data_IF_299770929867
#
_entry.id   IF_299770929867
#
_cell.length_a   1.000
_cell.length_b   1.000
_cell.length_c   1.000
_cell.angle_alpha   90.00
_cell.angle_beta   90.00
_cell.angle_gamma   90.00
#
_symmetry.space_group_name_H-M   'P 1'
#
loop_
_entity.id
_entity.type
_entity.pdbx_description
1 polymer ?
#
# COMPACT_ATOMS: atom_id res chain seq x y z
N UNK A 1 0.25 30.24 40.94
CA UNK A 1 -1.05 29.73 39.40
C UNK A 1 0.39 29.92 38.21
N UNK A 2 0.81 28.63 37.82
CA UNK A 2 2.04 28.34 36.22
C UNK A 2 0.75 27.47 35.42
N UNK A 3 0.56 28.25 34.66
CA UNK A 3 -0.05 27.53 33.32
C UNK A 3 0.86 26.78 32.71
N UNK A 4 0.09 25.10 32.60
CA UNK A 4 1.25 24.63 31.68
C UNK A 4 0.92 24.80 30.59
N UNK A 5 1.84 24.77 29.63
CA UNK A 5 1.55 24.82 27.32
C UNK A 5 0.90 23.79 27.43
N UNK A 6 -0.06 23.29 26.76
CA UNK A 6 -1.16 22.16 26.40
C UNK A 6 -0.20 21.51 25.41
N UNK A 7 0.46 20.48 25.72
CA UNK A 7 1.22 19.46 24.34
C UNK A 7 0.16 20.02 23.22
N UNK A 8 0.67 20.04 21.86
CA UNK A 8 0.12 19.38 21.18
C UNK A 8 -0.57 18.36 21.20
N UNK A 9 -1.71 17.85 21.15
CA UNK A 9 -2.02 16.50 20.70
C UNK A 9 -1.20 16.01 19.32
N UNK A 10 -0.09 15.19 19.69
CA UNK A 10 0.19 14.24 18.90
C UNK A 10 -0.72 13.95 17.86
N UNK A 11 -1.68 14.57 16.98
CA UNK A 11 -2.49 13.67 16.30
C UNK A 11 -2.73 12.71 16.20
N UNK A 12 -3.86 12.10 16.76
CA UNK A 12 -5.26 10.90 16.50
C UNK A 12 -4.49 10.39 15.42
N UNK A 13 -3.01 9.55 15.52
CA UNK A 13 -2.77 8.63 14.48
C UNK A 13 -3.87 7.42 15.17
N UNK A 14 -4.67 7.20 15.42
CA UNK A 14 -5.43 6.32 15.76
C UNK A 14 -6.13 5.51 14.64
N UNK A 15 -5.90 4.34 14.16
CA UNK A 15 -6.54 3.52 13.88
C UNK A 15 -7.01 3.76 12.23
N UNK A 16 -7.26 4.62 12.02
CA UNK A 16 -8.24 4.76 10.44
C UNK A 16 -6.90 5.66 9.36
N UNK A 17 -5.61 5.37 10.09
CA UNK A 17 -4.42 6.39 9.25
C UNK A 17 -4.86 7.17 8.33
N UNK A 18 -3.78 8.33 8.29
CA UNK A 18 -3.61 9.34 7.20
C UNK A 18 -4.56 9.23 5.73
N UNK A 19 -5.39 10.21 5.38
CA UNK A 19 -5.80 10.10 4.25
C UNK A 19 -4.50 10.06 2.88
N UNK A 20 -4.59 8.73 2.16
CA UNK A 20 -3.46 8.65 1.36
C UNK A 20 -3.48 9.88 0.41
N UNK A 21 -4.29 10.82 0.14
CA UNK A 21 -3.95 12.46 -0.52
C UNK A 21 -3.19 13.18 0.33
N UNK A 22 -3.00 13.09 1.53
CA UNK A 22 -2.25 13.66 2.66
C UNK A 22 -1.08 13.28 3.02
N UNK A 23 -0.54 12.36 2.00
CA UNK A 23 0.79 11.59 2.42
C UNK A 23 1.70 11.84 1.17
N UNK A 24 2.98 12.31 1.31
CA UNK A 24 4.03 12.66 0.94
C UNK A 24 4.50 11.59 -0.29
N UNK A 25 4.99 11.44 -1.16
CA UNK A 25 5.34 10.08 -2.26
C UNK A 25 5.93 9.10 -1.24
N UNK A 26 7.11 9.54 -0.39
CA UNK A 26 7.87 8.82 0.57
C UNK A 26 6.94 7.72 1.76
N UNK A 27 5.94 9.21 2.64
CA UNK A 27 5.39 8.29 3.24
C UNK A 27 4.33 7.28 2.71
N UNK A 28 3.93 7.49 1.43
CA UNK A 28 2.81 6.66 0.90
C UNK A 28 3.56 5.27 0.14
N UNK A 29 4.90 5.42 -0.09
CA UNK A 29 5.34 4.30 -0.39
C UNK A 29 5.76 3.08 1.33
N UNK A 30 5.98 4.35 1.72
CA UNK A 30 6.01 3.13 3.20
C UNK A 30 5.04 3.01 3.98
N UNK A 31 4.18 3.31 3.36
CA UNK A 31 2.28 2.46 3.98
C UNK A 31 2.14 1.73 2.99
N UNK A 32 2.33 1.78 2.02
CA UNK A 32 2.38 0.43 0.84
C UNK A 32 3.07 -0.56 1.08
N UNK A 33 4.11 -0.45 1.57
CA UNK A 33 5.02 -1.26 2.10
C UNK A 33 4.08 -2.06 3.59
N UNK A 34 4.10 -1.38 4.15
CA UNK A 34 3.56 -1.76 5.56
C UNK A 34 2.13 -2.77 5.52
N UNK A 35 1.28 -1.91 4.70
CA UNK A 35 0.27 -2.91 4.37
C UNK A 35 0.63 -4.38 3.42
N UNK A 36 1.33 -3.88 2.51
CA UNK A 36 1.63 -5.38 1.83
C UNK A 36 2.41 -6.64 2.69
N UNK A 37 3.44 -6.02 3.41
CA UNK A 37 3.78 -7.06 4.72
C UNK A 37 3.02 -7.73 5.59
N UNK A 38 1.85 -6.96 6.06
CA UNK A 38 0.54 -7.64 6.88
C UNK A 38 -0.15 -7.99 6.40
N UNK A 39 -0.09 -8.30 4.78
CA UNK A 39 -1.80 -8.79 4.19
C UNK A 39 -1.96 -9.91 4.66
N UNK A 40 -0.70 -11.04 4.20
CA UNK A 40 -1.31 -12.31 4.66
C UNK A 40 -1.09 -12.76 6.12
N UNK A 41 -0.83 -12.27 7.13
CA UNK A 41 -1.13 -12.36 8.36
C UNK A 41 -2.33 -11.70 9.18
N UNK A 42 -2.92 -10.86 8.18
CA UNK A 42 -4.27 -10.20 8.40
C UNK A 42 -5.29 -10.81 7.77
N UNK A 43 -4.78 -11.85 6.37
CA UNK A 43 -5.84 -12.71 5.85
C UNK A 43 -6.05 -14.14 6.72
N UNK A 44 -5.38 -14.84 6.95
CA UNK A 44 -4.87 -15.68 7.84
C UNK A 44 -5.71 -15.71 9.06
N UNK A 45 -5.65 -14.71 10.18
CA UNK A 45 -5.33 -14.47 11.48
C UNK A 45 -6.31 -13.03 12.24
N UNK A 46 -6.49 -12.43 11.07
CA UNK A 46 -7.77 -11.10 11.20
C UNK A 46 -8.66 -11.31 11.53
N UNK A 47 -9.89 -10.62 12.55
CA UNK A 47 -11.53 -10.77 11.84
C UNK A 47 -11.69 -10.51 10.77
N UNK A 48 -13.26 -10.61 10.25
CA UNK A 48 -13.29 -10.48 9.15
C UNK A 48 -13.61 -8.82 9.26
N UNK A 49 -14.03 -8.02 10.20
CA UNK A 49 -13.93 -6.42 10.27
C UNK A 49 -12.35 -5.92 9.92
N UNK A 50 -11.20 -6.58 10.66
CA UNK A 50 -10.03 -5.87 10.49
C UNK A 50 -9.77 -6.22 8.73
N UNK A 51 -9.96 -8.01 8.05
CA UNK A 51 -9.89 -7.76 7.15
C UNK A 51 -10.46 -6.98 5.66
N UNK A 52 -11.64 -6.96 6.17
CA UNK A 52 -12.94 -5.74 5.64
C UNK A 52 -11.55 -4.17 5.48
N UNK A 53 -11.39 -4.16 6.55
CA UNK A 53 -10.70 -2.63 6.59
C UNK A 53 -9.18 -2.44 6.09
N UNK A 54 -8.64 -3.34 6.22
CA UNK A 54 -7.10 -3.48 5.84
C UNK A 54 -7.58 -3.85 3.84
N UNK A 55 -8.44 -4.35 3.60
CA UNK A 55 -8.50 -4.65 2.04
C UNK A 55 -9.02 -3.33 1.72
N UNK A 56 -9.94 -2.34 2.34
CA UNK A 56 -10.60 -0.89 2.03
C UNK A 56 -9.10 0.03 2.02
N UNK A 57 -8.39 0.10 2.97
CA UNK A 57 -7.29 1.15 3.29
C UNK A 57 -6.20 0.59 1.76
N UNK A 58 -5.57 -0.71 1.71
CA UNK A 58 -5.29 -1.44 0.73
C UNK A 58 -5.69 -0.78 -0.89
N UNK A 59 -6.54 -1.03 -1.38
CA UNK A 59 -7.02 -0.23 -1.90
C UNK A 59 -7.27 0.90 -2.37
N UNK A 60 -7.37 1.58 -1.21
CA UNK A 60 -7.09 3.52 -1.24
C UNK A 60 -5.78 3.82 -1.47
N UNK A 61 -4.87 3.22 -1.06
CA UNK A 61 -3.46 3.66 -1.05
C UNK A 61 -2.88 3.02 -2.50
N UNK A 62 -3.23 2.14 -3.10
CA UNK A 62 -2.62 1.59 -4.22
C UNK A 62 -3.59 2.52 -5.61
N UNK A 63 -4.92 2.47 -5.58
CA UNK A 63 -5.09 4.28 -5.59
C UNK A 63 -4.34 5.25 -6.21
N UNK A 64 -4.06 5.40 -4.51
CA UNK A 64 -3.46 6.99 -4.67
C UNK A 64 -1.81 7.17 -5.50
N UNK A 65 -1.00 5.70 -5.11
CA UNK A 65 0.11 5.63 -6.18
C UNK A 65 0.02 5.13 -7.64
N UNK A 66 -1.43 4.84 -7.79
CA UNK A 66 -1.04 4.89 -9.48
C UNK A 66 -1.89 6.13 -10.39
N UNK A 67 -2.27 6.97 -8.92
CA UNK A 67 -3.07 8.22 -9.73
C UNK A 67 -1.51 9.22 -9.98
N UNK A 68 -0.64 9.29 -8.92
CA UNK A 68 0.13 9.84 -8.99
C UNK A 68 1.99 9.28 -9.76
N UNK A 69 1.63 7.78 -10.11
CA UNK A 69 2.77 7.53 -11.15
C UNK A 69 1.78 6.53 -12.29
N UNK A 70 1.59 7.50 -13.13
CA UNK A 70 0.21 6.64 -14.37
C UNK A 70 1.56 6.38 -15.53
N UNK A 71 2.85 6.50 -15.07
CA UNK A 71 3.86 5.79 -16.41
C UNK A 71 4.77 4.81 -15.79
N UNK A 72 4.00 4.27 -14.22
CA UNK A 72 4.62 2.99 -13.95
C UNK A 72 5.42 2.05 -14.86
N UNK A 73 6.80 1.80 -14.69
CA UNK A 73 7.31 0.65 -15.40
C UNK A 73 6.75 -0.40 -14.88
N UNK A 74 6.04 -0.89 -15.86
CA UNK A 74 5.54 -2.09 -15.86
C UNK A 74 6.81 -4.08 -16.09
N UNK A 75 7.34 -4.50 -15.31
CA UNK A 75 7.83 -5.80 -15.59
C UNK A 75 7.48 -6.43 -16.69
N UNK A 76 8.48 -6.69 -18.24
CA UNK A 76 7.95 -7.33 -18.88
C UNK A 76 7.00 -8.48 -18.58
N UNK A 77 8.31 -9.30 -17.86
CA UNK A 77 8.00 -10.70 -17.14
C UNK A 77 6.78 -10.98 -15.72
N UNK A 78 6.22 -9.92 -16.13
CA UNK A 78 4.86 -9.25 -15.02
C UNK A 78 3.77 -9.33 -15.95
N UNK A 79 3.80 -9.56 -17.47
CA UNK A 79 2.69 -9.33 -18.79
C UNK A 79 2.49 -10.32 -18.56
N UNK A 80 1.09 -10.58 -19.71
CA UNK A 80 1.47 -11.82 -20.29
C UNK A 80 1.43 -12.24 -21.86
N UNK A 81 2.50 -11.20 -22.46
CA UNK A 81 3.60 -10.95 -23.74
C UNK A 81 4.40 -11.15 -23.10
N UNK A 82 5.43 -10.40 -21.73
CA UNK A 82 6.61 -11.36 -21.39
C UNK A 82 6.49 -12.73 -21.05
N UNK A 83 5.61 -12.84 -20.50
CA UNK A 83 5.34 -14.85 -19.92
C UNK A 83 5.06 -15.69 -21.58
N UNK A 84 4.92 -15.28 -22.66
CA UNK A 84 4.89 -16.17 -24.07
C UNK A 84 5.77 -15.66 -24.70
N UNK A 85 6.83 -14.95 -24.58
CA UNK A 85 7.90 -14.57 -24.80
C UNK A 85 9.05 -15.39 -24.24
N UNK A 86 9.16 -15.38 -23.01
CA UNK A 86 10.11 -16.47 -22.23
C UNK A 86 9.08 -18.00 -22.61
N UNK A 87 8.36 -18.50 -22.65
CA UNK A 87 7.85 -19.78 -22.93
C UNK A 87 8.51 -20.03 -24.55
N UNK A 88 8.13 -19.40 -25.43
CA UNK A 88 9.08 -18.96 -27.05
C UNK A 88 10.13 -19.74 -26.74
N UNK A 89 11.12 -18.50 -26.49
CA UNK A 89 12.78 -18.63 -25.77
C UNK A 89 13.30 -19.91 -25.34
N UNK A 90 12.03 -20.23 -24.73
CA UNK A 90 12.97 -21.73 -23.99
C UNK A 90 12.48 -23.16 -24.22
N UNK A 91 12.11 -23.36 -25.74
CA UNK A 91 11.28 -24.53 -26.82
C UNK A 91 12.41 -24.72 -28.15
N UNK A 92 13.35 -23.83 -28.10
CA UNK A 92 14.49 -23.85 -28.81
C UNK A 92 15.98 -23.84 -28.29
N UNK A 93 15.98 -24.97 -27.28
CA UNK A 93 17.74 -25.39 -26.92
C UNK A 93 17.59 -26.86 -26.44
#
# INVERSE_FOLDING_TARGET
>A
MTQRPERPERSERSMNGVDPVRLDDKELIKELETIHRTRHTTLLHGSNDALRAHNERMAVLEGEYLRRHPRRSVAAGRTRAGARERERGNGDS
#
